data_IF_252164307240
#
_entry.id   IF_252164307240
#
_cell.length_a   1.000
_cell.length_b   1.000
_cell.length_c   1.000
_cell.angle_alpha   90.00
_cell.angle_beta   90.00
_cell.angle_gamma   90.00
#
_symmetry.space_group_name_H-M   'P 1'
#
loop_
_entity.id
_entity.type
_entity.pdbx_description
1 polymer ?
#
# COMPACT_ATOMS: atom_id res chain seq x y z
N UNK A 1 8.67 7.11 3.36
CA UNK A 1 8.17 6.37 2.19
C UNK A 1 7.76 6.93 1.22
N UNK A 2 8.26 6.47 0.01
CA UNK A 2 8.36 7.85 -1.19
C UNK A 2 7.67 7.26 -2.46
N UNK A 3 6.84 7.53 -3.67
CA UNK A 3 6.82 7.52 -4.60
C UNK A 3 7.67 7.60 -5.80
N UNK A 4 7.68 6.95 -6.71
CA UNK A 4 9.10 7.86 -7.83
C UNK A 4 8.25 7.75 -9.25
N UNK A 5 8.16 9.29 -9.62
CA UNK A 5 7.92 9.60 -10.84
C UNK A 5 8.54 8.87 -12.22
N UNK A 6 8.27 8.15 -13.00
CA UNK A 6 9.17 7.84 -13.65
C UNK A 6 8.94 7.74 -15.42
N UNK A 7 9.52 8.38 -15.89
CA UNK A 7 9.41 8.57 -17.12
C UNK A 7 10.43 7.71 -18.17
N UNK A 8 9.93 6.50 -18.55
CA UNK A 8 11.09 5.07 -19.09
C UNK A 8 12.15 4.66 -17.81
N UNK A 9 13.38 4.55 -17.76
CA UNK A 9 13.96 4.65 -17.34
C UNK A 9 14.67 5.60 -16.32
N UNK A 10 14.51 6.81 -16.44
CA UNK A 10 14.65 8.28 -15.57
C UNK A 10 13.41 8.16 -14.57
N UNK A 11 14.09 8.40 -13.16
CA UNK A 11 13.53 9.06 -12.05
C UNK A 11 13.09 10.87 -12.78
N UNK A 12 11.92 10.67 -12.46
CA UNK A 12 11.52 12.62 -12.43
C UNK A 12 10.87 13.15 -11.59
N UNK A 13 10.54 12.46 -10.81
CA UNK A 13 9.98 13.31 -8.64
C UNK A 13 10.49 12.06 -8.16
N UNK A 14 10.42 12.17 -6.85
CA UNK A 14 10.45 11.29 -5.48
C UNK A 14 9.95 12.02 -4.20
N UNK A 15 8.68 11.97 -4.45
CA UNK A 15 7.68 12.55 -3.32
C UNK A 15 7.50 11.58 -2.52
N UNK A 16 7.65 12.54 -1.17
CA UNK A 16 7.37 11.24 0.10
C UNK A 16 5.73 11.82 0.21
N UNK A 17 5.30 10.48 0.69
CA UNK A 17 4.20 9.89 0.47
C UNK A 17 3.59 9.69 2.49
N UNK A 18 4.95 9.61 3.31
CA UNK A 18 3.77 9.53 4.68
C UNK A 18 5.61 8.69 5.18
N UNK A 19 5.74 8.05 6.25
CA UNK A 19 6.39 7.62 7.83
C UNK A 19 5.42 6.28 7.58
N UNK A 20 6.10 4.68 7.47
CA UNK A 20 5.17 3.77 7.44
C UNK A 20 5.27 3.46 8.92
N UNK A 21 4.44 2.55 9.01
CA UNK A 21 4.19 2.50 10.55
C UNK A 21 5.00 0.88 10.55
N UNK A 22 5.61 0.82 12.12
CA UNK A 22 6.61 -0.61 12.12
C UNK A 22 5.24 -1.52 11.44
N UNK A 23 6.49 -2.97 11.03
CA UNK A 23 6.12 -3.46 10.65
C UNK A 23 5.10 -3.98 9.54
N UNK A 24 5.31 -2.96 8.96
CA UNK A 24 4.13 -2.80 7.61
C UNK A 24 5.08 -2.97 6.10
N UNK A 25 4.69 -3.74 5.20
CA UNK A 25 5.42 -4.01 3.96
C UNK A 25 4.48 -3.91 2.67
N UNK A 26 5.01 -3.41 1.69
CA UNK A 26 4.16 -3.71 0.90
C UNK A 26 3.54 -4.65 -0.28
N UNK A 27 2.86 -4.94 0.06
CA UNK A 27 2.05 -6.03 -0.83
C UNK A 27 1.37 -6.11 -2.02
N UNK A 28 1.10 -5.12 -2.22
CA UNK A 28 0.27 -5.23 -4.05
C UNK A 28 -0.18 -3.29 -3.69
N UNK A 29 -0.18 -3.09 -5.35
CA UNK A 29 -1.11 -2.11 -6.09
C UNK A 29 -2.43 -2.70 -6.79
N UNK A 30 -3.22 -1.86 -6.67
CA UNK A 30 -4.60 -1.93 -7.67
C UNK A 30 -5.96 -0.63 -6.95
N UNK A 31 -6.42 -0.70 -7.81
CA UNK A 31 -7.64 0.00 -7.51
C UNK A 31 -9.08 -0.38 -6.61
N UNK A 32 -8.53 -0.46 -5.46
CA UNK A 32 -9.14 -0.92 -4.34
C UNK A 32 -10.51 -0.34 -3.56
N UNK A 33 -10.68 1.20 -3.87
CA UNK A 33 -11.45 2.02 -3.75
C UNK A 33 -12.71 2.23 -4.74
N UNK A 34 -12.24 1.67 -6.21
CA UNK A 34 -13.04 1.44 -7.00
C UNK A 34 -13.35 3.42 -7.84
N UNK A 35 -12.08 4.09 -7.61
CA UNK A 35 -12.08 5.68 -8.02
C UNK A 35 -11.44 5.74 -9.62
N UNK A 36 -10.59 4.36 -10.08
CA UNK A 36 -9.94 4.60 -11.18
C UNK A 36 -8.58 4.85 -10.98
N UNK A 37 -8.57 5.35 -9.45
CA UNK A 37 -6.39 5.71 -9.27
C UNK A 37 -6.12 4.39 -8.68
N UNK A 38 -5.06 4.25 -8.50
CA UNK A 38 -4.12 3.45 -8.27
C UNK A 38 -3.63 3.43 -6.72
N UNK A 39 -4.62 2.57 -5.92
CA UNK A 39 -3.99 2.13 -4.69
C UNK A 39 -2.85 1.52 -4.06
N UNK A 40 -2.49 1.76 -2.74
CA UNK A 40 -1.10 0.69 -2.29
C UNK A 40 -1.70 -0.60 -1.30
N UNK A 41 -1.11 -1.39 -1.37
CA UNK A 41 -1.64 -2.34 -0.59
C UNK A 41 -0.46 -2.96 0.58
N UNK A 42 -0.88 -2.60 1.46
CA UNK A 42 0.11 -2.96 3.08
C UNK A 42 -0.13 -4.16 4.03
N UNK A 43 0.79 -5.12 4.45
CA UNK A 43 0.38 -5.88 5.29
C UNK A 43 1.63 -5.29 6.50
N UNK A 44 1.22 -5.93 7.74
CA UNK A 44 1.88 -5.82 8.85
C UNK A 44 2.02 -7.48 9.43
N UNK A 45 3.26 -7.64 9.38
CA UNK A 45 4.09 -8.66 9.60
C UNK A 45 3.38 -9.28 11.19
N UNK A 46 3.74 -8.65 11.82
CA UNK A 46 3.32 -9.05 13.26
C UNK A 46 1.92 -8.84 13.80
N UNK A 47 1.04 -8.13 13.12
CA UNK A 47 -0.50 -8.23 13.41
C UNK A 47 -1.49 -8.83 12.13
N UNK A 48 -0.56 -9.04 11.03
CA UNK A 48 -1.27 -10.16 9.99
C UNK A 48 -2.44 -8.69 9.69
N UNK A 49 -2.31 -7.57 9.72
CA UNK A 49 -3.52 -6.56 9.35
C UNK A 49 -3.23 -6.20 8.23
N UNK A 50 -4.07 -5.85 7.42
CA UNK A 50 -4.19 -5.87 5.70
C UNK A 50 -4.87 -4.02 5.69
N UNK A 51 -3.74 -3.32 5.17
CA UNK A 51 -4.29 -1.89 5.31
C UNK A 51 -3.98 -1.24 3.72
N UNK A 52 -4.92 -0.39 3.15
CA UNK A 52 -5.07 -0.04 2.32
C UNK A 52 -4.30 1.59 2.27
N UNK A 53 -4.06 2.11 1.34
CA UNK A 53 -3.55 3.65 1.61
C UNK A 53 -4.20 4.24 -0.25
N UNK A 54 -5.22 4.76 0.32
CA UNK A 54 -6.39 5.20 -0.86
C UNK A 54 -5.34 6.63 -1.54
N UNK A 55 -5.00 6.43 -2.68
CA UNK A 55 -4.08 7.16 -3.42
C UNK A 55 -5.02 8.61 -4.29
N UNK A 56 -4.31 9.58 -4.50
CA UNK A 56 -4.28 10.44 -5.54
C UNK A 56 -3.15 11.22 -6.31
N UNK A 57 -2.81 10.76 -7.09
CA UNK A 57 -1.31 10.64 -7.47
C UNK A 57 -0.59 10.35 -6.43
N UNK A 58 0.11 11.17 -6.27
CA UNK A 58 1.86 10.99 -5.24
C UNK A 58 0.82 11.58 -3.87
N UNK A 59 -0.31 11.69 -3.98
CA UNK A 59 -0.46 12.20 -2.25
C UNK A 59 -1.32 11.07 -1.86
N UNK A 60 -1.54 10.63 -0.50
CA UNK A 60 -2.48 9.47 0.32
C UNK A 60 -3.70 10.57 0.79
N UNK A 61 -4.51 10.04 0.42
CA UNK A 61 -5.80 10.45 0.77
C UNK A 61 -6.73 9.80 2.28
N UNK A 62 -6.26 8.69 2.48
CA UNK A 62 -7.02 7.93 3.08
C UNK A 62 -5.32 6.50 3.67
N UNK A 63 -5.75 6.21 5.02
CA UNK A 63 -5.46 4.84 5.85
C UNK A 63 -6.42 3.82 5.84
N UNK A 64 -7.16 3.07 5.36
CA UNK A 64 -8.05 2.12 5.67
C UNK A 64 -7.79 0.94 5.92
N UNK A 65 -8.21 0.35 7.04
CA UNK A 65 -7.93 -1.45 7.54
C UNK A 65 -8.89 -1.88 6.92
N UNK A 66 -9.06 -2.99 5.45
CA UNK A 66 -9.59 -3.99 5.30
C UNK A 66 -9.82 -5.03 5.61
N UNK A 67 -8.70 -5.43 6.52
CA UNK A 67 -8.77 -6.78 7.55
C UNK A 67 -8.01 -7.69 8.45
N UNK A 68 -7.77 -8.62 8.44
CA UNK A 68 -6.33 -9.28 9.43
C UNK A 68 -6.68 -10.45 8.72
N UNK A 69 -4.88 -10.81 8.37
CA UNK A 69 -5.34 -12.56 7.58
C UNK A 69 -5.37 -13.31 8.82
N UNK A 70 -5.84 -14.24 9.21
CA UNK A 70 -5.95 -15.25 10.11
C UNK A 70 -4.44 -16.39 9.62
N UNK A 71 -3.30 -15.88 10.16
CA UNK A 71 -1.91 -17.02 9.62
C UNK A 71 -2.39 -18.13 11.38
N UNK A 72 -3.22 -18.35 11.44
CA UNK A 72 -3.08 -19.93 12.88
C UNK A 72 -3.93 -20.84 12.06
N UNK A 73 -4.49 -19.83 10.66
CA UNK A 73 -5.31 -20.95 9.81
C UNK A 73 -4.83 -21.04 8.29
N UNK A 74 -3.36 -20.78 8.28
CA UNK A 74 -2.46 -20.97 7.36
C UNK A 74 -2.70 -20.41 6.29
N UNK A 75 -3.62 -19.09 6.07
CA UNK A 75 -4.00 -18.35 5.05
C UNK A 75 -3.29 -17.35 4.88
N UNK A 76 -2.81 -16.76 3.60
CA UNK A 76 -1.96 -16.20 3.33
C UNK A 76 -2.08 -14.67 2.54
N UNK A 77 -1.69 -13.79 2.32
CA UNK A 77 -2.28 -12.94 1.02
C UNK A 77 -1.75 -13.69 -0.24
N UNK A 78 -2.64 -13.18 -1.20
CA UNK A 78 -1.78 -13.67 -2.84
C UNK A 78 -2.42 -12.51 -3.68
N UNK A 79 -1.00 -11.94 -3.98
CA UNK A 79 -0.76 -10.96 -4.71
C UNK A 79 -1.10 -10.80 -6.63
#
# INVERSE_FOLDING_TARGET
MAVWGMKGTQVTANPQIGVMDPGFHFAGKGDYKGDGKTDLLFENDATHELSVRDMNGTQVEAKTQIGTINAAADWHLVS
#
